data_IF_645730129675
#
_entry.id   IF_645730129675
#
_cell.length_a   1.000
_cell.length_b   1.000
_cell.length_c   1.000
_cell.angle_alpha   90.00
_cell.angle_beta   90.00
_cell.angle_gamma   90.00
#
_symmetry.space_group_name_H-M   'P 1'
#
loop_
_entity.id
_entity.type
_entity.pdbx_description
1 polymer ?
#
# COMPACT_ATOMS: atom_id res chain seq x y z
N UNK A 1 -22.49 12.84 -3.12
CA UNK A 1 -20.94 12.74 -2.64
C UNK A 1 -20.54 11.40 -3.50
N UNK A 2 -19.88 10.86 -4.33
CA UNK A 2 -19.75 9.88 -4.87
C UNK A 2 -19.03 8.55 -4.66
N UNK A 3 -19.64 7.97 -4.77
CA UNK A 3 -18.86 6.71 -4.84
C UNK A 3 -18.06 5.48 -5.53
N UNK A 4 -16.98 6.81 -5.84
CA UNK A 4 -15.85 6.24 -6.62
C UNK A 4 -14.65 6.64 -6.52
N UNK A 5 -14.57 7.33 -5.38
CA UNK A 5 -13.28 8.09 -4.78
C UNK A 5 -12.65 7.93 -3.14
N UNK A 6 -11.70 7.26 -3.08
CA UNK A 6 -11.00 7.25 -1.50
C UNK A 6 -10.25 7.89 -1.39
N UNK A 7 -9.75 8.57 0.17
CA UNK A 7 -8.34 9.90 0.16
C UNK A 7 -8.21 9.26 1.27
N UNK A 8 -6.62 8.26 1.23
CA UNK A 8 -6.01 8.04 2.52
C UNK A 8 -5.07 9.55 3.24
N UNK A 9 -4.56 9.69 4.22
CA UNK A 9 -3.25 9.85 4.86
C UNK A 9 -3.35 9.31 6.09
N UNK A 10 -1.82 9.97 6.68
CA UNK A 10 -1.60 9.52 8.03
C UNK A 10 -0.95 10.81 8.51
N UNK A 11 -0.78 11.38 9.72
CA UNK A 11 -0.30 12.18 10.44
C UNK A 11 -0.89 13.82 10.07
N UNK A 12 -2.13 13.46 10.05
CA UNK A 12 -3.21 14.63 10.10
C UNK A 12 -2.99 15.41 8.41
N UNK A 13 -1.98 14.80 7.56
CA UNK A 13 -1.95 15.91 6.25
C UNK A 13 -3.81 15.48 5.39
N UNK A 14 -4.07 15.99 4.67
CA UNK A 14 -5.26 16.31 4.03
C UNK A 14 -5.65 15.28 2.85
N UNK A 15 -4.38 15.13 1.97
CA UNK A 15 -4.60 13.87 1.24
C UNK A 15 -3.05 12.96 1.30
N UNK A 16 -2.63 12.05 0.88
CA UNK A 16 -1.01 11.69 0.50
C UNK A 16 -1.30 10.63 -0.74
N UNK A 17 -2.69 9.60 -0.48
CA UNK A 17 -2.81 9.03 -1.71
C UNK A 17 -4.65 9.35 -2.36
N UNK A 18 -4.75 9.25 -3.73
CA UNK A 18 -6.05 9.51 -3.76
C UNK A 18 -6.12 8.06 -5.21
N UNK A 19 -7.17 7.48 -3.80
CA UNK A 19 -7.74 6.04 -5.04
C UNK A 19 -9.28 6.37 -5.95
N UNK A 20 -9.25 5.70 -6.96
CA UNK A 20 -10.73 6.05 -7.72
C UNK A 20 -10.99 4.60 -8.48
N UNK A 21 -11.86 4.52 -8.62
CA UNK A 21 -12.69 3.32 -9.63
C UNK A 21 -12.99 3.77 -11.12
N UNK A 22 -12.44 4.48 -11.44
CA UNK A 22 -12.57 5.21 -12.71
C UNK A 22 -12.26 3.92 -14.09
N UNK A 23 -13.76 3.46 -14.66
CA UNK A 23 -13.24 2.66 -15.67
C UNK A 23 -12.43 1.19 -15.13
N UNK A 24 -12.29 0.78 -13.96
CA UNK A 24 -11.79 -0.42 -13.27
C UNK A 24 -13.04 -1.05 -12.14
N UNK A 25 -14.15 -0.92 -12.01
CA UNK A 25 -14.63 -1.85 -11.29
C UNK A 25 -14.65 -3.18 -11.75
N UNK A 26 -14.23 -4.07 -10.87
CA UNK A 26 -13.96 -5.33 -11.06
C UNK A 26 -12.74 -5.97 -11.90
N UNK A 27 -11.48 -5.25 -11.88
CA UNK A 27 -10.28 -5.46 -12.44
C UNK A 27 -9.83 -6.21 -11.46
N UNK A 28 -9.23 -7.54 -12.10
CA UNK A 28 -8.23 -8.45 -10.96
C UNK A 28 -6.90 -8.19 -11.82
N UNK A 29 -5.77 -8.60 -11.32
CA UNK A 29 -4.47 -8.34 -11.43
C UNK A 29 -4.32 -7.90 -12.69
N UNK A 30 -3.48 -7.04 -12.99
CA UNK A 30 -3.08 -6.25 -14.19
C UNK A 30 -2.14 -7.33 -15.18
N UNK A 31 -2.64 -6.86 -16.62
CA UNK A 31 -1.31 -7.58 -17.40
C UNK A 31 -0.02 -6.52 -17.15
N UNK A 32 1.02 -6.91 -17.96
CA UNK A 32 2.14 -6.42 -17.80
C UNK A 32 2.23 -5.12 -18.66
N UNK A 33 1.75 -4.50 -18.67
CA UNK A 33 1.86 -2.50 -19.26
C UNK A 33 2.41 -1.47 -18.77
N UNK A 34 2.65 -0.50 -19.17
CA UNK A 34 2.81 1.19 -18.66
C UNK A 34 2.36 0.91 -17.50
N UNK A 35 2.66 1.66 -16.31
CA UNK A 35 1.76 1.96 -15.28
C UNK A 35 2.63 2.00 -13.85
N UNK A 36 1.87 2.03 -12.70
CA UNK A 36 2.49 1.88 -11.27
C UNK A 36 3.17 0.73 -11.34
N UNK A 37 4.86 1.03 -11.30
CA UNK A 37 5.74 -0.25 -10.83
C UNK A 37 5.66 -1.00 -9.09
N UNK A 38 5.98 0.24 -8.44
CA UNK A 38 5.88 0.10 -7.06
C UNK A 38 5.52 1.36 -6.51
N UNK A 39 4.77 1.07 -4.96
CA UNK A 39 4.46 2.22 -4.13
C UNK A 39 5.35 1.80 -2.72
N UNK A 40 6.38 2.81 -2.54
CA UNK A 40 7.05 2.84 -1.23
C UNK A 40 6.73 3.73 -0.45
N UNK A 41 6.10 3.22 0.96
CA UNK A 41 5.89 4.26 1.93
C UNK A 41 6.92 4.25 3.05
N UNK A 42 7.39 5.20 3.35
CA UNK A 42 8.67 5.43 4.24
C UNK A 42 8.03 5.50 6.05
N UNK A 43 8.11 5.23 6.75
CA UNK A 43 7.64 4.91 8.04
C UNK A 43 8.42 5.78 9.49
N UNK A 44 8.48 6.53 10.27
CA UNK A 44 9.00 7.20 11.08
C UNK A 44 10.30 6.20 11.55
N UNK A 45 9.49 5.53 12.41
CA UNK A 45 10.17 4.41 13.43
C UNK A 45 10.36 3.06 12.84
N UNK A 46 10.83 1.98 13.65
CA UNK A 46 10.91 0.74 13.38
C UNK A 46 9.52 -0.16 13.82
N UNK A 47 9.36 0.63 15.12
CA UNK A 47 8.21 0.10 15.94
C UNK A 47 6.72 0.48 15.20
N UNK A 48 6.51 1.74 13.96
CA UNK A 48 5.47 1.87 13.26
C UNK A 48 5.66 0.17 12.03
N UNK A 49 7.08 0.19 11.86
CA UNK A 49 7.21 -1.02 10.74
C UNK A 49 6.43 -2.33 11.81
N UNK A 50 6.75 -2.43 12.51
CA UNK A 50 6.43 -3.72 12.85
C UNK A 50 4.90 -3.93 13.47
N UNK A 51 4.19 -2.44 13.99
CA UNK A 51 3.08 -3.10 13.87
C UNK A 51 2.07 -3.18 12.98
N UNK A 52 2.45 -2.58 11.37
CA UNK A 52 2.34 -2.56 10.01
C UNK A 52 2.43 -4.14 9.52
N UNK A 53 3.39 -4.67 9.77
CA UNK A 53 4.03 -5.98 9.71
C UNK A 53 3.07 -6.78 10.64
N UNK A 54 2.41 -6.82 11.97
CA UNK A 54 1.11 -7.44 12.38
C UNK A 54 0.15 -7.10 12.11
N UNK A 55 -0.72 -6.33 11.25
CA UNK A 55 -1.53 -5.82 10.96
C UNK A 55 -1.85 -6.07 9.36
N UNK A 56 -0.58 -6.45 8.85
CA UNK A 56 -1.21 -7.51 7.96
C UNK A 56 -1.49 -8.69 8.02
N UNK A 57 0.07 -9.19 8.60
CA UNK A 57 -0.33 -11.03 9.38
C UNK A 57 -1.62 -10.67 9.31
N UNK A 58 -1.97 -10.21 10.56
CA UNK A 58 -3.39 -10.17 10.99
C UNK A 58 -4.76 -10.28 10.09
N UNK A 59 -4.78 -9.67 9.23
CA UNK A 59 -5.56 -9.61 7.85
C UNK A 59 -5.02 -10.90 6.83
N UNK A 60 -4.34 -11.42 7.21
CA UNK A 60 -4.24 -13.08 6.06
C UNK A 60 -3.30 -12.11 4.82
N UNK A 61 -2.52 -11.29 4.53
CA UNK A 61 -1.43 -11.45 4.13
C UNK A 61 -0.60 -11.82 4.37
N UNK A 62 0.05 -11.84 3.08
CA UNK A 62 1.69 -12.41 3.00
C UNK A 62 2.18 -11.43 2.49
N UNK A 63 3.62 -11.30 3.39
CA UNK A 63 4.37 -10.20 4.10
C UNK A 63 5.91 -10.67 3.80
N UNK A 64 6.91 -10.08 3.13
CA UNK A 64 8.65 -11.00 3.02
C UNK A 64 8.58 -9.49 3.70
N UNK A 65 9.11 -9.84 4.91
CA UNK A 65 10.14 -8.68 5.83
C UNK A 65 11.79 -9.52 5.78
N UNK A 66 12.54 -7.96 5.03
CA UNK A 66 14.34 -8.27 5.23
C UNK A 66 14.75 -7.83 6.53
N UNK A 67 13.44 -7.30 7.53
CA UNK A 67 14.34 -6.65 8.73
C UNK A 67 14.46 -5.08 8.85
N UNK A 68 14.05 -4.67 7.97
CA UNK A 68 14.51 -2.84 7.31
C UNK A 68 13.49 -2.49 6.58
N UNK A 69 12.46 -3.64 5.88
CA UNK A 69 11.45 -3.50 4.82
C UNK A 69 10.77 -4.38 4.53
N UNK A 70 9.36 -4.09 4.93
CA UNK A 70 8.48 -4.90 4.63
C UNK A 70 7.71 -4.73 3.14
N UNK A 71 7.74 -6.09 2.34
CA UNK A 71 7.04 -6.27 0.89
C UNK A 71 6.02 -6.99 1.13
N UNK A 72 5.31 -6.37 0.57
CA UNK A 72 3.36 -7.44 0.11
C UNK A 72 3.21 -6.75 -1.34
N UNK A 73 1.63 -7.26 -2.03
CA UNK A 73 1.82 -7.61 -2.80
C UNK A 73 0.36 -6.76 -2.60
N UNK A 74 -0.58 -5.42 -3.79
CA UNK A 74 -1.80 -5.29 -3.54
C UNK A 74 -2.58 -6.47 -4.27
N UNK A 75 -4.13 -6.65 -4.25
CA UNK A 75 -4.70 -7.25 -4.85
C UNK A 75 -4.94 -6.94 -6.42
N UNK A 76 -4.26 -6.13 -7.29
CA UNK A 76 -3.90 -6.11 -8.60
C UNK A 76 -2.05 -6.49 -8.63
N UNK A 77 -1.60 -6.54 -7.95
CA UNK A 77 -0.40 -7.23 -8.11
C UNK A 77 0.85 -5.90 -8.21
N UNK A 78 -0.01 -4.82 -7.52
CA UNK A 78 1.32 -4.09 -7.51
C UNK A 78 2.02 -3.94 -6.09
N UNK A 79 3.76 -3.96 -6.42
CA UNK A 79 4.52 -4.39 -5.14
C UNK A 79 4.46 -3.06 -4.23
N UNK A 80 3.97 -3.61 -3.01
CA UNK A 80 4.20 -1.99 -2.03
C UNK A 80 5.02 -2.98 -1.07
N UNK A 81 5.96 -1.64 -0.89
CA UNK A 81 7.10 -2.02 -0.06
C UNK A 81 6.93 -0.77 1.41
N UNK A 82 7.35 -0.87 2.28
CA UNK A 82 7.14 -0.03 3.46
C UNK A 82 8.65 -0.55 3.97
N UNK A 83 9.36 0.95 4.60
CA UNK A 83 10.49 0.78 5.75
C UNK A 83 10.66 1.77 6.20
N UNK A 84 11.67 2.11 6.98
CA UNK A 84 12.31 3.34 7.79
C UNK A 84 12.44 4.22 6.99
N UNK A 85 12.07 5.65 7.03
CA UNK A 85 12.71 6.71 6.41
C UNK A 85 14.13 6.48 6.50
N UNK A 86 15.04 7.03 5.54
CA UNK A 86 16.21 7.28 5.88
C UNK A 86 17.23 8.60 6.38
#
# INVERSE_FOLDING_TARGET
MGRGALFVSAGGYHHHIGLNTWNSRGAGVRSKTLGLGSLDIAVPTREELDRIAERLRFAGHEIRDDGNRITTYDPWGNEVRIGQAV
#
